data_IF_642664056477
#
_entry.id   IF_642664056477
#
_cell.length_a   1.000
_cell.length_b   1.000
_cell.length_c   1.000
_cell.angle_alpha   90.00
_cell.angle_beta   90.00
_cell.angle_gamma   90.00
#
_symmetry.space_group_name_H-M   'P 1'
#
loop_
_entity.id
_entity.type
_entity.pdbx_description
1 polymer ?
#
# COMPACT_ATOMS: atom_id res chain seq x y z
N UNK A 1 22.77 -34.26 -22.68
CA UNK A 1 21.79 -33.08 -23.17
C UNK A 1 22.22 -31.72 -22.58
N UNK A 2 23.34 -31.12 -22.55
CA UNK A 2 23.70 -29.80 -21.88
C UNK A 2 22.07 -28.70 -21.60
N UNK A 3 21.68 -28.78 -20.55
CA UNK A 3 20.96 -27.31 -20.33
C UNK A 3 21.52 -26.44 -20.22
N UNK A 4 21.29 -25.35 -21.61
CA UNK A 4 21.50 -23.98 -21.73
C UNK A 4 20.67 -22.81 -20.31
N UNK A 5 21.94 -22.92 -19.61
CA UNK A 5 21.74 -21.53 -18.20
C UNK A 5 20.67 -20.55 -19.14
N UNK A 6 19.72 -20.15 -18.06
CA UNK A 6 19.32 -19.00 -18.49
C UNK A 6 19.77 -17.77 -18.75
N UNK A 7 21.28 -17.67 -18.84
CA UNK A 7 22.11 -16.18 -19.16
C UNK A 7 22.34 -16.81 -21.08
N UNK A 8 22.08 -17.87 -21.08
CA UNK A 8 22.50 -17.88 -22.89
C UNK A 8 21.13 -17.36 -24.11
N UNK A 9 20.11 -17.10 -23.21
CA UNK A 9 19.21 -16.47 -24.51
C UNK A 9 19.42 -14.69 -24.05
N UNK A 10 20.00 -14.54 -25.51
CA UNK A 10 19.84 -13.51 -25.77
C UNK A 10 18.93 -12.49 -25.50
N UNK A 11 18.35 -11.95 -24.40
CA UNK A 11 17.29 -11.24 -23.94
C UNK A 11 17.67 -9.91 -24.79
N UNK A 12 16.94 -9.61 -25.93
CA UNK A 12 17.31 -8.05 -26.90
C UNK A 12 17.41 -6.73 -25.51
N UNK A 13 18.15 -6.30 -24.77
CA UNK A 13 17.94 -5.44 -23.67
C UNK A 13 16.96 -4.15 -24.32
N UNK A 14 16.98 -3.92 -25.54
CA UNK A 14 15.50 -2.96 -26.10
C UNK A 14 14.34 -2.90 -25.57
N UNK A 15 13.98 -4.64 -25.47
CA UNK A 15 12.39 -5.22 -25.45
C UNK A 15 12.36 -4.61 -23.88
N UNK A 16 13.19 -5.21 -22.90
CA UNK A 16 13.02 -4.88 -21.65
C UNK A 16 12.45 -3.28 -21.43
N UNK A 17 12.99 -2.33 -21.86
CA UNK A 17 12.92 -1.02 -21.48
C UNK A 17 11.73 -0.72 -21.86
N UNK A 18 10.64 -1.45 -22.67
CA UNK A 18 8.92 -1.16 -22.96
C UNK A 18 8.86 -1.81 -22.20
N UNK A 19 8.84 -3.07 -21.12
CA UNK A 19 7.97 -3.64 -20.27
C UNK A 19 7.53 -3.18 -18.83
N UNK A 20 6.47 -2.90 -18.98
CA UNK A 20 5.52 -2.48 -17.43
C UNK A 20 5.86 -3.14 -16.32
N UNK A 21 5.88 -5.06 -16.75
CA UNK A 21 6.56 -5.83 -15.56
C UNK A 21 7.51 -6.81 -16.53
N UNK A 22 8.69 -7.08 -14.84
CA UNK A 22 9.44 -8.22 -15.63
C UNK A 22 9.15 -9.49 -14.94
N UNK A 23 7.69 -10.08 -15.13
CA UNK A 23 7.66 -11.47 -14.50
C UNK A 23 7.92 -12.16 -15.73
N UNK A 24 8.94 -12.83 -15.35
CA UNK A 24 9.49 -14.00 -16.48
C UNK A 24 10.45 -14.93 -16.29
N UNK A 25 10.80 -15.72 -16.50
CA UNK A 25 11.72 -16.82 -16.27
C UNK A 25 11.56 -18.17 -14.93
N UNK A 26 12.19 -18.99 -14.65
CA UNK A 26 12.02 -19.77 -14.28
C UNK A 26 11.34 -20.18 -12.85
N UNK A 27 11.53 -19.08 -12.10
CA UNK A 27 11.04 -18.38 -11.03
C UNK A 27 9.45 -17.65 -11.37
N UNK A 28 9.32 -17.22 -12.10
CA UNK A 28 7.89 -16.21 -12.33
C UNK A 28 6.97 -17.04 -11.83
N UNK A 29 6.47 -18.53 -12.30
CA UNK A 29 5.44 -19.32 -11.50
C UNK A 29 5.48 -19.15 -9.81
N UNK A 30 6.80 -18.87 -9.23
CA UNK A 30 6.56 -18.90 -7.44
C UNK A 30 6.12 -17.27 -7.07
N UNK A 31 6.51 -16.49 -8.01
CA UNK A 31 6.16 -14.72 -8.25
C UNK A 31 4.34 -14.78 -8.43
N UNK A 32 4.11 -15.40 -9.44
CA UNK A 32 2.77 -15.60 -9.35
C UNK A 32 1.64 -16.18 -8.48
N UNK A 33 2.20 -17.39 -7.99
CA UNK A 33 1.90 -18.38 -6.77
C UNK A 33 1.69 -17.60 -5.51
N UNK A 34 2.80 -16.79 -4.88
CA UNK A 34 3.19 -16.22 -3.63
C UNK A 34 2.55 -14.66 -4.27
N UNK A 35 1.84 -14.18 -4.65
CA UNK A 35 0.77 -13.25 -4.94
C UNK A 35 -0.07 -13.65 -4.19
N UNK A 36 -0.79 -14.47 -5.36
CA UNK A 36 -2.08 -15.33 -4.87
C UNK A 36 -2.33 -15.55 -3.56
N UNK A 37 -1.36 -15.91 -2.98
CA UNK A 37 -1.28 -16.59 -1.37
C UNK A 37 -1.30 -15.57 -0.41
N UNK A 38 -0.23 -14.26 -1.08
CA UNK A 38 -1.27 -12.89 -0.20
C UNK A 38 -2.35 -12.62 -0.39
N UNK A 39 -2.29 -12.37 -1.94
CA UNK A 39 -3.96 -11.89 -1.67
C UNK A 39 -5.30 -12.60 -0.97
N UNK A 40 -4.85 -13.56 -0.89
CA UNK A 40 -6.14 -14.43 -0.49
C UNK A 40 -5.92 -14.84 1.21
N UNK A 41 -4.55 -15.00 1.66
CA UNK A 41 -4.21 -14.93 3.05
C UNK A 41 -4.49 -13.24 3.80
N UNK A 42 -4.49 -12.04 2.79
CA UNK A 42 -5.01 -10.70 3.09
C UNK A 42 -6.49 -10.55 3.17
N UNK A 43 -7.27 -11.36 2.37
CA UNK A 43 -8.91 -11.26 2.44
C UNK A 43 -9.41 -12.21 3.68
N UNK A 44 -8.63 -13.58 3.61
CA UNK A 44 -9.00 -14.25 5.02
C UNK A 44 -8.79 -13.46 6.61
N UNK A 45 -7.43 -13.32 6.75
CA UNK A 45 -7.27 -12.75 7.72
C UNK A 45 -7.93 -11.32 7.96
N UNK A 46 -8.58 -10.46 7.05
CA UNK A 46 -9.60 -9.25 6.93
C UNK A 46 -10.93 -9.76 7.67
N UNK A 47 -11.03 -10.83 6.70
CA UNK A 47 -12.68 -11.21 7.25
C UNK A 47 -12.85 -12.20 8.99
N UNK A 48 -11.86 -12.66 9.18
CA UNK A 48 -11.54 -13.07 10.79
C UNK A 48 -11.23 -11.64 11.57
N UNK A 49 -10.51 -11.02 11.39
CA UNK A 49 -10.44 -9.75 12.00
C UNK A 49 -11.78 -8.93 12.22
N UNK A 50 -11.98 -8.89 10.66
CA UNK A 50 -13.65 -7.53 11.08
C UNK A 50 -14.88 -8.52 11.49
N UNK A 51 -14.90 -10.12 11.41
CA UNK A 51 -16.29 -10.59 12.10
C UNK A 51 -15.99 -10.77 13.42
N UNK A 52 -15.07 -11.17 13.92
CA UNK A 52 -15.29 -11.50 15.32
C UNK A 52 -14.43 -10.14 16.39
N UNK A 53 -15.09 -10.16 17.23
CA UNK A 53 -14.03 -9.38 18.41
C UNK A 53 -12.89 -9.71 18.71
N UNK A 54 -12.65 -11.04 18.78
CA UNK A 54 -11.51 -11.87 19.29
C UNK A 54 -10.44 -11.42 18.39
N UNK A 55 -10.91 -11.83 17.10
CA UNK A 55 -9.90 -11.89 16.04
C UNK A 55 -9.57 -10.25 16.04
N UNK A 56 -10.10 -9.33 16.20
CA UNK A 56 -9.53 -7.76 15.64
C UNK A 56 -8.43 -8.07 16.81
N UNK A 57 -9.32 -7.95 18.03
CA UNK A 57 -8.53 -7.47 19.36
C UNK A 57 -6.97 -8.54 19.38
N UNK A 58 -6.71 -9.63 18.62
CA UNK A 58 -5.82 -10.59 18.68
C UNK A 58 -4.73 -9.92 17.64
N UNK A 59 -5.43 -9.63 16.37
CA UNK A 59 -4.80 -9.21 15.33
C UNK A 59 -4.43 -7.75 15.08
N UNK A 60 -5.08 -7.40 15.76
CA UNK A 60 -4.77 -5.28 15.91
C UNK A 60 -4.20 -5.15 17.61
N UNK A 61 -4.70 -5.92 18.13
CA UNK A 61 -4.00 -5.87 20.04
C UNK A 61 -2.72 -6.60 20.01
N UNK A 62 -2.68 -7.60 20.40
CA UNK A 62 -2.19 -8.78 20.97
C UNK A 62 -1.11 -8.88 19.60
N UNK A 63 -1.37 -8.94 18.76
CA UNK A 63 0.05 -9.61 17.90
C UNK A 63 0.91 -7.91 17.49
N UNK A 64 0.57 -7.24 17.59
CA UNK A 64 1.46 -5.65 17.19
C UNK A 64 2.03 -5.47 18.50
N UNK A 65 1.13 -5.68 20.00
CA UNK A 65 2.09 -5.16 20.92
C UNK A 65 3.34 -6.84 20.88
N UNK A 66 3.28 -7.45 20.70
CA UNK A 66 4.51 -8.84 20.75
C UNK A 66 5.34 -8.58 19.54
N UNK A 67 5.11 -7.77 18.58
CA UNK A 67 6.15 -7.43 17.12
C UNK A 67 6.75 -6.12 17.85
N UNK A 68 5.97 -5.19 18.64
CA UNK A 68 6.41 -3.50 19.32
C UNK A 68 7.79 -4.11 20.08
N UNK A 69 7.72 -5.49 20.76
CA UNK A 69 8.53 -5.68 21.74
C UNK A 69 9.64 -6.41 21.04
N UNK A 70 9.38 -7.19 19.82
CA UNK A 70 10.64 -7.65 19.18
C UNK A 70 10.91 -6.73 18.24
N UNK A 71 10.67 -5.62 17.92
CA UNK A 71 11.34 -4.51 17.18
C UNK A 71 12.04 -3.84 18.03
N UNK A 72 11.89 -3.68 19.21
CA UNK A 72 12.63 -3.20 20.10
C UNK A 72 13.64 -3.65 20.83
N UNK A 73 13.41 -4.42 20.59
CA UNK A 73 14.27 -5.88 20.75
C UNK A 73 15.34 -5.73 20.49
N UNK A 74 15.44 -6.44 19.21
CA UNK A 74 16.41 -6.54 17.78
C UNK A 74 16.90 -5.26 17.32
N UNK A 75 16.45 -4.55 17.42
CA UNK A 75 17.38 -2.55 17.23
C UNK A 75 17.99 -2.11 18.16
N UNK A 76 17.74 -2.71 19.33
CA UNK A 76 18.40 -2.32 20.80
C UNK A 76 20.08 -3.45 20.72
N UNK A 77 19.50 -4.70 20.40
CA UNK A 77 20.50 -5.92 20.40
C UNK A 77 21.28 -5.48 19.03
N UNK A 78 21.12 -5.34 18.49
CA UNK A 78 21.49 -4.61 16.68
C UNK A 78 22.45 -3.50 17.15
N UNK A 79 22.51 -2.07 17.69
CA UNK A 79 22.59 -1.27 17.74
C UNK A 79 23.80 -1.83 19.35
N UNK A 80 24.09 -2.21 19.83
CA UNK A 80 24.79 -3.18 20.77
C UNK A 80 26.16 -4.14 20.27
N UNK A 81 26.02 -4.25 18.75
CA UNK A 81 26.50 -5.11 17.87
C UNK A 81 26.65 -6.55 18.76
N UNK A 82 25.30 -7.33 19.13
CA UNK A 82 24.77 -8.43 19.28
C UNK A 82 24.23 -9.28 17.72
N UNK A 83 25.50 -10.45 17.06
CA UNK A 83 25.57 -11.22 15.90
C UNK A 83 23.97 -11.39 15.22
N UNK A 84 23.25 -11.91 16.41
CA UNK A 84 22.19 -12.82 15.77
C UNK A 84 20.90 -11.37 15.35
N UNK A 85 21.16 -10.01 15.88
CA UNK A 85 20.65 -9.10 15.74
C UNK A 85 20.82 -7.82 14.53
N UNK A 86 22.24 -7.98 14.66
CA UNK A 86 22.98 -7.60 13.30
C UNK A 86 22.25 -8.24 12.02
N UNK A 87 22.46 -9.28 12.36
CA UNK A 87 22.04 -10.33 10.48
C UNK A 87 20.30 -10.85 10.88
N UNK A 88 19.49 -10.15 11.55
CA UNK A 88 18.01 -10.44 11.67
C UNK A 88 17.50 -9.66 10.33
N UNK A 89 16.69 -9.96 9.18
CA UNK A 89 16.87 -9.71 8.44
C UNK A 89 15.25 -8.18 9.15
N UNK A 90 15.00 -8.48 9.71
CA UNK A 90 13.54 -7.24 9.95
C UNK A 90 15.10 -5.99 10.29
N UNK A 91 16.05 -6.64 10.62
CA UNK A 91 16.99 -5.35 10.63
C UNK A 91 18.03 -4.75 9.73
N UNK A 92 18.20 -5.68 8.74
CA UNK A 92 18.72 -5.08 7.96
C UNK A 92 18.10 -4.82 6.76
N UNK A 93 16.57 -5.19 6.22
CA UNK A 93 15.71 -4.85 5.52
C UNK A 93 14.87 -3.90 5.52
N UNK A 94 14.29 -4.03 7.04
CA UNK A 94 12.47 -3.30 7.03
C UNK A 94 12.94 -2.21 8.67
N UNK A 95 13.99 -2.29 9.03
CA UNK A 95 14.37 -1.21 9.71
C UNK A 95 14.11 0.30 9.87
N UNK A 96 13.79 0.62 8.52
CA UNK A 96 13.84 2.18 8.15
C UNK A 96 12.60 2.71 9.05
N UNK A 97 12.36 4.12 8.54
CA UNK A 97 11.45 5.29 9.54
C UNK A 97 10.07 4.85 8.87
N UNK A 98 10.05 4.58 7.42
CA UNK A 98 9.28 4.54 6.38
C UNK A 98 8.00 3.30 6.93
N UNK A 99 8.72 1.72 6.92
CA UNK A 99 7.96 0.59 7.55
C UNK A 99 7.07 0.62 8.98
N UNK A 100 7.92 1.41 9.50
CA UNK A 100 7.61 1.66 11.22
C UNK A 100 5.96 2.59 10.76
N UNK A 101 6.06 3.88 10.30
CA UNK A 101 4.98 4.80 10.23
C UNK A 101 4.30 4.47 9.30
N UNK A 102 4.40 3.45 8.29
CA UNK A 102 2.99 2.54 7.42
C UNK A 102 2.37 1.92 8.72
N UNK A 103 3.35 0.82 9.26
CA UNK A 103 2.73 0.08 10.16
C UNK A 103 1.84 0.57 11.52
N UNK A 104 2.29 1.47 12.29
CA UNK A 104 1.75 2.14 13.14
C UNK A 104 0.56 3.27 12.93
N UNK A 105 0.78 3.62 11.69
CA UNK A 105 -0.43 4.45 11.59
C UNK A 105 -1.41 4.27 10.98
N UNK A 106 -1.19 3.06 10.40
CA UNK A 106 -2.55 1.74 9.72
C UNK A 106 -2.66 0.82 11.26
N UNK A 107 -2.55 0.78 12.20
CA UNK A 107 -2.59 -0.15 13.26
C UNK A 107 -3.74 1.29 14.02
N UNK A 108 -3.23 2.37 14.26
CA UNK A 108 -3.83 3.45 15.01
C UNK A 108 -5.07 3.77 14.13
N UNK A 109 -5.22 3.15 12.87
CA UNK A 109 -6.75 3.26 11.93
C UNK A 109 -7.28 2.55 12.44
N UNK A 110 -7.13 0.84 12.26
CA UNK A 110 -7.66 -0.48 12.71
C UNK A 110 -8.03 -0.49 14.07
N UNK A 111 -7.46 0.11 15.42
CA UNK A 111 -8.22 0.43 16.23
C UNK A 111 -8.93 1.24 16.62
N UNK A 112 -9.12 2.66 15.84
CA UNK A 112 -9.84 3.91 15.89
C UNK A 112 -11.01 3.42 14.78
N UNK A 113 -10.89 2.49 14.01
CA UNK A 113 -12.58 1.82 13.54
C UNK A 113 -12.84 0.81 14.13
N UNK A 114 -12.24 0.13 14.74
CA UNK A 114 -12.80 -0.85 15.92
C UNK A 114 -13.13 -0.26 17.21
N UNK A 115 -12.78 1.17 17.58
CA UNK A 115 -13.41 1.84 18.63
C UNK A 115 -15.28 2.51 17.91
N UNK A 116 -15.04 3.10 16.25
CA UNK A 116 -16.57 3.37 15.54
C UNK A 116 -16.65 2.01 15.82
N UNK A 117 -16.96 1.08 15.35
CA UNK A 117 -17.50 -0.45 14.83
C UNK A 117 -18.41 -0.59 15.81
N UNK A 118 -17.57 -0.64 17.42
CA UNK A 118 -18.14 -1.57 18.67
C UNK A 118 -18.72 0.05 19.31
N UNK A 119 -18.30 0.97 18.80
CA UNK A 119 -19.48 2.11 19.96
C UNK A 119 -18.56 2.03 21.02
N UNK A 120 -16.98 1.87 21.32
CA UNK A 120 -16.36 1.74 22.26
C UNK A 120 -15.37 3.38 22.78
N UNK A 121 -15.39 3.86 24.23
CA UNK A 121 -15.35 5.08 24.21
C UNK A 121 -15.56 6.24 23.77
N UNK A 122 -14.59 6.95 23.15
CA UNK A 122 -14.89 7.93 22.16
C UNK A 122 -15.06 7.86 20.92
N UNK A 123 -15.13 6.34 20.60
CA UNK A 123 -15.83 5.83 18.94
C UNK A 123 -17.19 5.99 18.72
N UNK A 124 -17.94 7.01 20.13
CA UNK A 124 -19.39 7.06 20.21
C UNK A 124 -19.87 8.49 20.46
N UNK A 125 -18.33 9.28 20.38
CA UNK A 125 -18.19 10.57 20.16
C UNK A 125 -18.62 11.04 18.45
N UNK A 126 -19.83 12.03 18.31
CA UNK A 126 -19.95 12.67 16.73
C UNK A 126 -18.62 12.80 16.09
N UNK A 127 -18.11 13.51 17.18
CA UNK A 127 -16.84 14.24 16.58
C UNK A 127 -15.60 13.41 16.05
N UNK A 128 -15.50 12.36 16.55
CA UNK A 128 -14.70 11.11 16.38
C UNK A 128 -14.91 10.47 15.04
N UNK A 129 -16.28 11.05 14.57
CA UNK A 129 -16.47 10.27 12.60
C UNK A 129 -15.25 10.58 11.72
N UNK A 130 -14.46 12.01 12.35
CA UNK A 130 -14.03 12.31 11.19
C UNK A 130 -12.59 11.84 11.44
N UNK A 131 -12.04 10.73 12.69
CA UNK A 131 -11.37 10.35 12.93
C UNK A 131 -10.47 9.27 11.20
N UNK A 132 -11.36 8.66 10.55
CA UNK A 132 -11.04 7.76 9.75
C UNK A 132 -10.42 8.66 8.34
N UNK A 133 -10.73 9.96 8.15
CA UNK A 133 -10.29 10.91 7.37
C UNK A 133 -9.13 11.07 7.40
N UNK A 134 -8.86 11.61 8.41
CA UNK A 134 -7.39 12.27 9.35
C UNK A 134 -6.48 10.51 9.68
N UNK A 135 -6.78 9.73 10.00
CA UNK A 135 -5.92 8.70 9.85
C UNK A 135 -5.63 8.25 8.42
N UNK A 136 -6.28 8.11 7.37
CA UNK A 136 -6.30 7.96 5.77
C UNK A 136 -5.38 8.79 5.16
N UNK A 137 -5.89 10.26 5.35
CA UNK A 137 -5.05 11.26 5.12
C UNK A 137 -3.18 11.43 5.63
N UNK A 138 -3.52 11.07 6.92
CA UNK A 138 -2.15 10.67 7.33
C UNK A 138 -1.23 10.01 6.38
N UNK A 139 -1.89 8.76 6.54
CA UNK A 139 -1.47 7.57 5.51
C UNK A 139 -0.73 7.73 4.01
N UNK A 140 -1.81 8.62 3.65
CA UNK A 140 -1.57 9.11 2.00
C UNK A 140 -0.48 9.70 2.22
N UNK A 141 -0.17 10.94 3.02
CA UNK A 141 0.89 12.11 3.32
C UNK A 141 2.24 10.81 3.36
N UNK A 142 2.44 9.84 4.22
CA UNK A 142 3.81 9.29 4.41
C UNK A 142 4.04 8.86 2.92
N UNK A 143 3.27 8.53 2.03
CA UNK A 143 3.74 8.00 0.95
C UNK A 143 4.04 9.20 -0.24
N UNK A 144 3.06 10.28 -0.18
CA UNK A 144 3.45 11.13 -0.43
C UNK A 144 4.87 11.91 -0.28
N UNK A 145 5.08 11.62 0.58
CA UNK A 145 6.57 12.29 1.62
C UNK A 145 7.50 11.62 0.83
N UNK A 146 7.70 10.26 0.55
CA UNK A 146 8.34 9.57 0.24
C UNK A 146 8.31 9.52 -1.32
N UNK A 147 7.25 10.02 -1.73
CA UNK A 147 7.50 10.38 -3.53
C UNK A 147 8.09 11.89 -3.33
N UNK A 148 7.96 12.21 -2.83
CA UNK A 148 9.04 13.94 -2.94
C UNK A 148 10.53 13.60 -2.34
N UNK A 149 10.86 12.49 -1.59
CA UNK A 149 11.94 12.34 -0.91
C UNK A 149 12.51 11.66 -2.23
N UNK A 150 12.31 10.86 -2.96
CA UNK A 150 12.79 10.40 -4.38
C UNK A 150 13.19 11.43 -5.45
N UNK A 151 12.03 12.02 -5.73
CA UNK A 151 12.24 13.50 -6.61
C UNK A 151 13.35 14.49 -6.06
N UNK A 152 13.73 14.74 -5.35
CA UNK A 152 15.08 15.59 -3.93
C UNK A 152 15.84 14.76 -4.40
N UNK A 153 15.84 13.04 -3.71
CA UNK A 153 17.43 13.07 -3.93
C UNK A 153 17.76 12.21 -4.68
N UNK A 154 16.65 11.85 -6.00
CA UNK A 154 17.10 10.88 -7.08
C UNK A 154 16.65 11.89 -8.17
N UNK A 155 16.77 12.87 -8.64
CA UNK A 155 16.43 13.65 -9.63
C UNK A 155 17.38 13.69 -10.93
N UNK A 156 16.57 12.22 -12.00
CA UNK A 156 16.75 11.70 -12.95
C UNK A 156 18.36 10.97 -12.55
N UNK A 157 18.04 10.37 -11.86
CA UNK A 157 19.63 9.43 -10.99
C UNK A 157 18.83 8.35 -9.93
N UNK A 158 19.54 7.77 -9.64
CA UNK A 158 20.13 6.42 -8.69
C UNK A 158 20.38 7.09 -7.55
N UNK A 159 19.40 6.74 -6.48
CA UNK A 159 19.91 7.35 -5.01
C UNK A 159 19.39 6.16 -3.97
N UNK A 160 19.94 6.00 -2.97
CA UNK A 160 19.53 5.01 -2.19
C UNK A 160 19.01 5.45 -0.92
N UNK A 161 17.81 4.75 -1.03
CA UNK A 161 16.66 5.16 0.14
C UNK A 161 17.56 4.23 1.41
N UNK A 162 16.82 5.10 2.70
CA UNK A 162 16.96 4.80 4.10
C UNK A 162 16.49 3.19 4.20
N UNK A 163 15.57 2.76 3.56
CA UNK A 163 15.23 1.81 3.35
C UNK A 163 16.45 0.80 2.93
N UNK A 164 17.70 1.02 2.37
CA UNK A 164 18.51 0.04 1.50
C UNK A 164 18.37 -0.46 0.26
N UNK A 165 17.18 0.47 -0.55
CA UNK A 165 16.99 -0.04 -1.71
C UNK A 165 17.31 1.18 -2.30
N UNK A 166 17.59 0.65 -3.61
CA UNK A 166 18.00 1.95 -4.66
C UNK A 166 17.03 1.91 -5.44
N UNK A 167 16.54 4.03 -6.02
CA UNK A 167 15.49 4.17 -6.44
C UNK A 167 16.05 5.36 -7.48
N UNK A 168 15.03 5.32 -8.29
CA UNK A 168 15.20 6.50 -9.17
C UNK A 168 14.36 7.22 -9.41
N UNK A 169 14.73 8.71 -8.86
CA UNK A 169 13.94 9.57 -8.90
C UNK A 169 13.47 10.40 -10.10
N UNK A 170 13.02 11.53 -10.22
CA UNK A 170 12.09 12.52 -11.22
C UNK A 170 10.61 12.93 -11.20
N UNK A 171 10.38 13.37 -12.37
CA UNK A 171 9.11 13.94 -12.29
C UNK A 171 7.91 12.64 -12.19
N UNK A 172 8.01 12.08 -12.26
CA UNK A 172 6.84 10.71 -12.07
C UNK A 172 6.57 11.21 -10.34
N UNK A 173 7.73 11.10 -9.37
CA UNK A 173 7.14 11.19 -8.26
C UNK A 173 6.77 12.15 -7.73
N UNK A 174 6.74 13.70 -8.57
CA UNK A 174 6.19 14.79 -8.35
C UNK A 174 4.68 14.75 -9.02
N UNK A 175 4.57 14.02 -10.13
CA UNK A 175 3.02 13.89 -10.56
C UNK A 175 2.27 12.62 -9.06
N UNK A 176 3.14 12.03 -8.97
CA UNK A 176 2.62 10.93 -7.72
C UNK A 176 2.41 11.70 -6.64
N UNK A 177 3.08 12.26 -6.05
CA UNK A 177 2.78 12.85 -4.79
C UNK A 177 1.69 14.01 -5.21
N UNK A 178 1.95 14.74 -6.07
CA UNK A 178 0.66 15.80 -6.32
C UNK A 178 -0.69 14.65 -6.27
N UNK A 179 -0.92 13.75 -7.11
CA UNK A 179 -1.84 13.34 -7.37
C UNK A 179 -2.68 12.63 -5.97
N UNK A 180 -1.64 11.91 -5.23
CA UNK A 180 -1.78 11.93 -3.57
C UNK A 180 -2.41 13.01 -2.71
N UNK A 181 -1.69 14.35 -2.70
CA UNK A 181 -2.45 14.95 -2.42
C UNK A 181 -4.00 15.47 -2.91
N UNK A 182 -4.50 15.33 -3.96
CA UNK A 182 -5.35 15.66 -4.64
C UNK A 182 -6.30 14.29 -4.24
N UNK A 183 -6.01 13.00 -3.97
CA UNK A 183 -6.98 12.07 -3.55
C UNK A 183 -7.48 12.28 -2.07
N UNK A 184 -6.66 12.76 -1.09
CA UNK A 184 -6.83 13.19 -0.08
C UNK A 184 -8.10 14.21 0.12
N UNK A 185 -8.06 14.77 -1.35
CA UNK A 185 -9.49 16.59 -1.07
C UNK A 185 -10.32 15.61 -2.16
N UNK A 186 -10.17 14.19 -2.37
CA UNK A 186 -11.25 13.29 -3.20
C UNK A 186 -11.88 12.46 -1.83
N UNK A 187 -11.88 12.33 -0.38
CA UNK A 187 -12.51 11.45 0.19
C UNK A 187 -13.79 12.75 0.64
N UNK A 188 -14.76 12.13 0.20
CA UNK A 188 -15.77 12.73 1.23
C UNK A 188 -16.68 12.14 2.38
N UNK A 189 -18.05 13.67 2.80
CA UNK A 189 -18.55 12.62 3.72
C UNK A 189 -17.99 12.32 4.82
N UNK A 190 -17.19 12.83 5.54
CA UNK A 190 -16.18 13.18 6.85
C UNK A 190 -16.80 12.83 8.08
N UNK A 191 -18.48 13.08 8.51
CA UNK A 191 -19.14 12.93 9.06
C UNK A 191 -19.94 11.55 8.89
N UNK A 192 -20.28 11.40 7.93
CA UNK A 192 -20.58 9.99 7.72
C UNK A 192 -20.72 8.91 7.55
N UNK A 193 -19.76 8.50 8.96
CA UNK A 193 -19.30 7.37 9.01
C UNK A 193 -20.02 6.55 10.51
N UNK A 194 -20.32 5.02 9.91
CA UNK A 194 -21.08 4.38 11.07
C UNK A 194 -20.80 2.90 11.16
N UNK A 195 -21.10 3.18 12.27
CA UNK A 195 -21.41 1.42 12.80
C UNK A 195 -22.12 0.15 11.81
N UNK A 196 -21.66 -0.68 11.34
CA UNK A 196 -22.92 -1.83 10.72
C UNK A 196 -23.71 -2.30 11.66
N UNK A 197 -25.20 -2.69 11.24
CA UNK A 197 -26.43 -3.20 11.95
C UNK A 197 -25.38 -4.61 12.63
N UNK A 198 -25.21 -5.40 12.10
CA UNK A 198 -24.09 -7.04 13.05
C UNK A 198 -23.14 -6.35 13.67
N UNK A 199 -22.05 -5.16 13.80
CA UNK A 199 -20.66 -4.87 14.07
C UNK A 199 -20.17 -5.72 13.93
N UNK A 200 -19.86 -5.91 12.49
CA UNK A 200 -18.94 -6.18 11.92
C UNK A 200 -17.82 -5.50 11.35
N UNK A 201 -18.33 -3.92 10.78
CA UNK A 201 -17.76 -3.44 10.30
C UNK A 201 -17.77 -2.03 10.52
N UNK A 202 -17.16 -1.15 10.16
CA UNK A 202 -17.25 0.76 10.15
C UNK A 202 -17.57 1.00 8.68
N UNK A 203 -18.50 1.32 8.11
CA UNK A 203 -19.20 1.83 7.17
C UNK A 203 -19.13 3.67 6.77
N UNK A 204 -18.04 3.85 5.68
CA UNK A 204 -17.96 5.18 5.18
C UNK A 204 -18.97 4.77 4.22
N UNK A 205 -20.02 5.52 3.45
CA UNK A 205 -21.08 5.07 2.18
C UNK A 205 -20.41 6.36 0.76
N UNK A 206 -19.95 7.03 1.54
CA UNK A 206 -19.82 8.30 0.20
C UNK A 206 -18.10 8.02 -0.62
N UNK A 207 -17.81 6.90 0.20
CA UNK A 207 -15.91 5.86 -0.50
C UNK A 207 -16.40 4.77 -0.87
N UNK A 208 -17.27 5.59 -2.66
CA UNK A 208 -17.90 4.57 -3.73
C UNK A 208 -16.75 4.03 -4.36
N UNK A 209 -17.33 2.94 -5.33
CA UNK A 209 -16.05 3.00 -6.13
C UNK A 209 -15.52 3.43 -7.17
N UNK A 210 -16.26 4.43 -7.16
CA UNK A 210 -15.34 6.06 -8.06
C UNK A 210 -14.11 5.71 -6.84
N UNK A 211 -13.84 6.65 -5.75
CA UNK A 211 -12.83 6.28 -4.61
C UNK A 211 -12.26 5.76 -4.64
N UNK A 212 -12.31 4.52 -4.66
CA UNK A 212 -11.78 3.42 -4.54
C UNK A 212 -10.51 3.11 -5.40
N UNK A 213 -11.30 3.00 -7.06
CA UNK A 213 -10.30 3.11 -7.99
C UNK A 213 -9.44 4.11 -8.38
N UNK A 214 -9.64 5.31 -7.72
CA UNK A 214 -8.76 6.64 -7.71
C UNK A 214 -7.93 6.46 -7.02
N UNK A 215 -8.29 5.61 -5.87
CA UNK A 215 -6.69 5.09 -4.46
C UNK A 215 -5.85 4.34 -5.23
N UNK A 216 -6.79 3.28 -5.53
CA UNK A 216 -5.84 2.13 -6.09
C UNK A 216 -5.24 2.29 -7.46
N UNK A 217 -5.06 3.36 -8.51
CA UNK A 217 -4.36 3.56 -9.07
C UNK A 217 -3.66 4.70 -8.89
N UNK A 218 -3.97 5.99 -7.54
CA UNK A 218 -2.55 6.45 -7.28
C UNK A 218 -1.59 5.69 -6.54
N UNK A 219 -2.13 4.53 -5.67
CA UNK A 219 -1.21 3.55 -4.72
C UNK A 219 -0.41 3.00 -5.41
N UNK A 220 -1.19 2.59 -6.52
CA UNK A 220 -0.42 1.06 -7.53
C UNK A 220 0.94 2.17 -8.09
N UNK A 221 0.66 3.43 -8.65
CA UNK A 221 2.00 4.37 -9.36
C UNK A 221 3.11 4.96 -8.06
N UNK A 222 2.65 5.18 -6.93
CA UNK A 222 3.09 4.55 -5.91
C UNK A 222 4.21 3.66 -5.40
N UNK A 223 3.68 2.56 -5.25
CA UNK A 223 4.24 1.43 -5.24
C UNK A 223 5.06 1.46 -6.25
N UNK A 224 5.02 1.40 -7.05
CA UNK A 224 5.65 0.78 -8.72
C UNK A 224 6.38 2.11 -8.34
N UNK A 225 6.58 3.28 -8.22
CA UNK A 225 8.16 4.31 -8.16
C UNK A 225 8.91 3.96 -6.70
N UNK A 226 8.47 3.96 -5.43
CA UNK A 226 9.15 3.85 -4.21
C UNK A 226 8.88 2.56 -3.60
N UNK A 227 8.12 2.02 -3.96
CA UNK A 227 8.32 0.40 -3.37
C UNK A 227 8.79 -1.00 -4.35
N UNK A 228 10.32 -1.07 -5.10
CA UNK A 228 10.07 -1.79 -6.30
C UNK A 228 10.24 -2.68 -5.64
N UNK A 229 10.99 -3.50 -5.04
CA UNK A 229 11.26 -4.88 -4.15
C UNK A 229 9.59 -5.43 -3.69
N UNK A 230 8.77 -4.58 -3.30
CA UNK A 230 7.15 -5.12 -2.65
C UNK A 230 6.42 -5.03 -3.62
N UNK A 231 6.55 -3.83 -5.00
CA UNK A 231 5.25 -3.67 -5.53
C UNK A 231 4.51 -4.97 -5.94
N UNK A 232 4.72 -6.06 -6.07
CA UNK A 232 4.70 -7.24 -6.83
C UNK A 232 2.86 -7.60 -5.31
N UNK A 233 3.75 -7.06 -4.47
CA UNK A 233 2.84 -7.85 -3.21
C UNK A 233 2.06 -6.21 -2.95
N UNK A 234 2.68 -5.23 -2.66
CA UNK A 234 1.44 -3.99 -2.07
C UNK A 234 1.24 -3.25 -3.03
N UNK A 235 1.47 -3.34 -3.94
CA UNK A 235 0.68 -3.09 -5.52
C UNK A 235 -0.40 -3.70 -5.88
N UNK A 236 -0.11 -4.63 -5.86
CA UNK A 236 -1.39 -5.80 -6.73
C UNK A 236 -2.24 -6.66 -6.01
N UNK A 237 -1.81 -7.38 -4.73
CA UNK A 237 -2.24 -8.00 -3.64
C UNK A 237 -3.05 -7.23 -2.26
N UNK A 238 -2.36 -6.88 -2.01
CA UNK A 238 -2.95 -5.63 -0.97
C UNK A 238 -3.41 -4.58 -1.55
N UNK A 239 -3.39 -4.19 -2.46
CA UNK A 239 -4.45 -3.39 -3.29
C UNK A 239 -6.19 -3.99 -3.81
N UNK A 240 -5.75 -5.17 -4.31
CA UNK A 240 -7.12 -6.26 -4.98
C UNK A 240 -7.49 -6.73 -3.26
N UNK A 241 -7.30 -7.20 -2.46
CA UNK A 241 -7.74 -7.80 -1.26
C UNK A 241 -9.16 -6.97 -1.07
N UNK A 242 -8.96 -5.36 -0.45
CA UNK A 242 -9.89 -4.96 0.24
C UNK A 242 -10.71 -4.54 -0.73
N UNK A 243 -10.71 -4.13 -2.21
CA UNK A 243 -11.43 -3.48 -3.37
C UNK A 243 -12.30 -4.78 -4.16
N UNK A 244 -12.03 -6.04 -3.82
CA UNK A 244 -12.69 -7.18 -4.03
C UNK A 244 -13.93 -7.10 -3.24
N UNK A 245 -13.20 -7.22 -1.47
CA UNK A 245 -13.94 -7.49 -0.55
C UNK A 245 -15.22 -6.01 -0.54
N UNK A 246 -14.68 -4.85 -1.08
CA UNK A 246 -16.11 -4.11 -0.72
C UNK A 246 -16.90 -3.75 -2.17
N UNK A 247 -16.18 -4.43 -3.28
CA UNK A 247 -17.15 -4.30 -4.55
C UNK A 247 -18.00 -5.63 -4.33
N UNK A 248 -17.81 -6.52 -3.65
CA UNK A 248 -18.43 -7.90 -4.29
C UNK A 248 -19.85 -7.85 -2.81
N UNK A 249 -18.51 -8.42 -1.29
CA UNK A 249 -19.65 -8.89 0.14
C UNK A 249 -20.10 -7.11 0.66
N UNK A 250 -19.33 -6.20 0.92
CA UNK A 250 -18.38 -5.49 1.89
C UNK A 250 -18.79 -4.18 1.76
N UNK A 251 -19.68 -3.80 1.35
CA UNK A 251 -19.85 -2.31 0.68
C UNK A 251 -20.04 -1.51 1.25
N UNK A 252 -19.06 -0.25 1.47
CA UNK A 252 -19.06 0.50 2.16
C UNK A 252 -18.02 0.30 3.23
N UNK A 253 -17.30 -0.98 3.46
CA UNK A 253 -16.18 -1.19 4.61
C UNK A 253 -14.73 -1.30 3.97
N UNK A 254 -14.58 -0.27 2.58
CA UNK A 254 -13.49 -0.76 1.94
C UNK A 254 -12.41 -0.24 2.52
N UNK A 255 -12.78 1.63 3.43
CA UNK A 255 -11.74 1.83 4.24
C UNK A 255 -10.79 0.89 5.57
N UNK A 256 -12.08 0.70 6.12
CA UNK A 256 -11.81 -0.18 7.25
C UNK A 256 -10.96 -1.80 6.81
N UNK A 257 -10.95 -2.65 5.84
CA UNK A 257 -10.40 -3.16 4.84
C UNK A 257 -9.46 -2.75 4.67
N UNK A 258 -9.07 -1.82 3.77
CA UNK A 258 -8.17 -0.77 3.51
C UNK A 258 -6.84 -0.96 4.70
N UNK A 259 -7.32 -0.96 5.90
CA UNK A 259 -6.52 -0.06 7.12
C UNK A 259 -6.31 -2.04 7.51
N UNK A 260 -6.97 -2.20 7.61
CA UNK A 260 -6.93 -3.84 8.21
C UNK A 260 -5.88 -4.87 7.27
N UNK A 261 -6.05 -5.00 5.92
CA UNK A 261 -5.20 -5.35 5.06
C UNK A 261 -3.68 -4.91 5.12
N UNK A 262 -3.03 -3.49 4.81
CA UNK A 262 -2.49 -2.66 5.45
C UNK A 262 -1.54 -2.74 6.45
N UNK A 263 -1.92 -3.18 7.69
CA UNK A 263 -1.83 -3.62 8.97
C UNK A 263 -1.27 -4.79 9.33
N UNK A 264 -2.15 -5.68 8.55
CA UNK A 264 -1.59 -7.37 8.55
C UNK A 264 -0.72 -7.70 8.02
N UNK A 265 -0.28 -6.78 6.27
CA UNK A 265 0.78 -6.87 5.63
C UNK A 265 1.76 -6.35 6.14
N UNK A 266 1.87 -5.34 6.66
CA UNK A 266 3.50 -4.11 7.51
C UNK A 266 3.86 -5.28 8.44
N UNK A 267 2.71 -6.08 9.52
CA UNK A 267 3.16 -6.95 10.22
C UNK A 267 4.10 -7.89 9.75
N UNK A 268 3.34 -8.66 8.66
CA UNK A 268 4.29 -9.36 8.36
C UNK A 268 5.53 -9.81 7.21
N UNK A 269 5.37 -8.67 6.56
CA UNK A 269 6.51 -8.11 5.77
C UNK A 269 7.79 -7.79 6.14
N UNK A 270 7.29 -6.87 8.10
CA UNK A 270 8.78 -6.41 8.93
C UNK A 270 9.02 -7.59 9.59
N UNK A 271 8.54 -8.89 9.19
CA UNK A 271 9.12 -9.84 10.24
C UNK A 271 9.62 -11.11 8.86
N UNK A 272 8.94 -11.10 8.19
CA UNK A 272 9.15 -11.97 6.90
C UNK A 272 9.64 -11.13 5.74
N UNK A 273 10.71 -10.68 5.31
CA UNK A 273 10.85 -9.87 4.10
C UNK A 273 11.10 -10.95 3.01
N UNK A 274 10.31 -11.97 2.59
CA UNK A 274 10.69 -12.91 1.62
C UNK A 274 10.96 -12.23 0.30
N UNK A 275 10.43 -11.09 0.37
CA UNK A 275 10.81 -10.50 -1.27
C UNK A 275 12.22 -9.78 -1.62
N UNK A 276 13.03 -9.93 -0.07
CA UNK A 276 14.36 -9.57 -0.40
C UNK A 276 15.43 -10.70 -0.40
N UNK A 277 14.80 -12.22 -0.13
CA UNK A 277 15.51 -13.28 -0.49
C UNK A 277 16.30 -13.52 -1.96
N UNK A 278 17.38 -13.94 -2.08
CA UNK A 278 17.86 -14.26 -3.30
C UNK A 278 17.50 -15.52 -4.21
N UNK A 279 17.38 -15.79 -5.10
CA UNK A 279 16.98 -17.56 -5.54
C UNK A 279 18.58 -18.36 -5.32
N UNK A 280 18.33 -19.54 -5.42
CA UNK A 280 19.25 -20.26 -5.80
C UNK A 280 20.50 -20.17 -6.82
N UNK A 281 20.30 -19.45 -7.80
CA UNK A 281 21.32 -18.67 -9.08
C UNK A 281 21.76 -17.62 -8.31
N UNK A 282 21.64 -17.07 -7.31
CA UNK A 282 22.19 -15.62 -6.48
C UNK A 282 21.59 -14.59 -6.84
N UNK A 283 20.01 -14.22 -8.25
CA UNK A 283 19.66 -13.26 -8.08
C UNK A 283 18.05 -13.13 -7.26
N UNK A 284 18.04 -11.68 -7.42
CA UNK A 284 17.12 -11.18 -6.29
C UNK A 284 15.86 -10.96 -7.61
N UNK A 285 14.84 -11.17 -7.71
CA UNK A 285 13.68 -11.29 -8.56
C UNK A 285 13.01 -10.04 -8.23
N UNK A 286 13.11 -9.23 -9.18
CA UNK A 286 12.22 -7.75 -9.25
C UNK A 286 10.82 -8.00 -10.49
N UNK A 287 9.88 -7.69 -10.03
CA UNK A 287 8.33 -7.84 -11.13
C UNK A 287 8.56 -6.77 -12.12
N UNK A 288 8.74 -5.71 -11.23
CA UNK A 288 8.55 -4.41 -12.19
C UNK A 288 9.85 -4.10 -13.12
N UNK A 289 9.80 -3.49 -14.06
CA UNK A 289 10.65 -2.92 -15.21
C UNK A 289 11.42 -1.52 -14.47
N UNK A 290 10.95 -1.11 -13.35
CA UNK A 290 11.68 0.44 -13.03
C UNK A 290 12.84 -0.17 -11.89
N UNK A 291 13.19 -1.32 -11.74
CA UNK A 291 14.25 -2.08 -10.94
C UNK A 291 15.27 -3.09 -11.44
N UNK A 292 16.27 -2.26 -10.99
CA UNK A 292 17.76 -3.42 -11.10
C UNK A 292 17.74 -4.59 -10.69
N UNK A 293 18.14 -5.66 -10.97
CA UNK A 293 18.43 -6.63 -10.20
C UNK A 293 19.34 -6.57 -9.49
N UNK A 294 19.60 -7.11 -8.23
CA UNK A 294 20.79 -7.29 -7.66
C UNK A 294 21.53 -9.16 -7.53
N UNK A 295 22.59 -8.59 -7.69
CA UNK A 295 23.08 -10.18 -7.21
C UNK A 295 23.38 -10.21 -6.20
N UNK A 296 23.86 -11.66 -6.11
CA UNK A 296 24.41 -12.33 -4.64
C UNK A 296 25.93 -11.98 -4.49
N UNK A 297 26.97 -11.04 -4.95
CA UNK A 297 27.41 -10.45 -4.47
C UNK A 297 27.38 -8.77 -4.03
N UNK A 298 26.21 -8.66 -3.92
CA UNK A 298 25.57 -7.92 -3.51
C UNK A 298 25.77 -6.15 -4.24
N UNK A 299 26.19 -6.38 -5.44
CA UNK A 299 26.18 -5.59 -6.57
C UNK A 299 24.55 -5.45 -6.98
N UNK A 300 24.46 -4.05 -7.75
CA UNK A 300 23.36 -3.70 -8.41
C UNK A 300 23.41 -3.63 -9.54
N UNK A 301 22.33 -4.12 -10.87
CA UNK A 301 22.92 -4.45 -12.43
C UNK A 301 22.10 -2.88 -12.61
N UNK A 302 23.06 -2.51 -13.16
CA UNK A 302 22.42 -0.68 -13.70
C UNK A 302 23.51 0.14 -13.08
N UNK A 303 23.52 0.03 -11.75
CA UNK A 303 23.65 1.06 -10.91
C UNK A 303 25.67 0.90 -11.04
N UNK A 304 25.90 -0.26 -10.74
CA UNK A 304 27.51 -0.54 -10.95
C UNK A 304 28.27 -0.16 -12.03
N UNK A 305 27.36 -0.63 -13.09
CA UNK A 305 27.96 -0.20 -14.77
C UNK A 305 27.90 1.71 -15.39
N UNK A 306 27.13 2.16 -14.29
CA UNK A 306 26.85 3.57 -13.97
C UNK A 306 26.07 3.58 -15.19
N UNK A 307 25.38 2.77 -15.33
CA UNK A 307 24.08 2.88 -16.76
C UNK A 307 22.44 3.17 -15.69
N UNK A 308 21.52 4.17 -16.16
CA UNK A 308 20.11 3.67 -15.79
C UNK A 308 19.08 2.64 -16.87
N UNK A 309 19.96 1.82 -17.12
CA UNK A 309 19.43 0.43 -18.16
C UNK A 309 18.14 -0.30 -17.96
N UNK A 310 18.20 -0.45 -16.31
CA UNK A 310 17.18 -1.11 -15.64
C UNK A 310 16.26 0.04 -15.10
N UNK A 311 16.20 1.17 -15.36
CA UNK A 311 15.09 1.76 -14.65
C UNK A 311 14.52 2.08 -16.12
N UNK A 312 13.03 2.35 -15.95
CA UNK A 312 12.05 2.73 -17.41
C UNK A 312 11.25 4.17 -16.71
N UNK A 313 12.06 5.26 -16.70
CA UNK A 313 11.22 6.38 -16.68
C UNK A 313 9.91 6.69 -17.40
N UNK A 314 10.24 6.11 -18.77
CA UNK A 314 8.52 6.44 -19.52
C UNK A 314 7.58 5.44 -19.22
N UNK A 315 8.36 4.36 -18.47
CA UNK A 315 6.63 3.54 -17.13
C UNK A 315 6.51 4.15 -16.09
N UNK A 316 7.31 4.70 -15.63
CA UNK A 316 6.94 5.31 -14.09
C UNK A 316 6.33 6.91 -14.47
N UNK A 317 6.36 7.41 -15.48
CA UNK A 317 5.61 8.95 -15.76
C UNK A 317 4.38 8.15 -16.55
N UNK A 318 4.55 7.52 -17.45
CA UNK A 318 2.68 6.69 -17.62
C UNK A 318 1.94 6.46 -16.12
N UNK A 319 2.69 5.74 -15.07
CA UNK A 319 1.55 5.24 -14.42
C UNK A 319 1.48 6.13 -13.28
N UNK A 320 2.24 7.26 -13.36
CA UNK A 320 2.06 8.57 -12.34
C UNK A 320 1.26 9.43 -13.29
N UNK A 321 1.42 9.68 -14.39
CA UNK A 321 0.56 10.89 -15.31
C UNK A 321 -0.92 10.11 -15.14
N UNK A 322 -1.11 9.04 -14.77
CA UNK A 322 -2.10 8.46 -15.02
C UNK A 322 -2.99 8.57 -13.64
N UNK A 323 -2.06 8.19 -12.55
CA UNK A 323 -2.73 8.71 -11.30
C UNK A 323 -2.93 10.05 -10.92
N UNK A 324 -2.36 10.92 -11.82
CA UNK A 324 -2.54 12.77 -11.26
C UNK A 324 -4.22 12.73 -12.71
N UNK A 325 -3.60 12.30 -13.11
CA UNK A 325 -5.24 12.47 -14.70
C UNK A 325 -6.42 12.24 -13.79
N UNK A 326 -6.33 10.63 -13.29
CA UNK A 326 -7.74 10.28 -12.84
C UNK A 326 -7.95 11.06 -11.46
N UNK A 327 -6.97 11.48 -10.45
CA UNK A 327 -7.14 11.84 -9.00
C UNK A 327 -7.87 13.75 -9.59
N UNK A 328 -7.31 14.38 -10.68
CA UNK A 328 -7.67 15.69 -11.57
C UNK A 328 -9.05 15.39 -11.53
N UNK A 329 -9.46 14.69 -12.50
CA UNK A 329 -11.12 14.21 -12.76
C UNK A 329 -11.84 14.01 -11.79
N UNK A 330 -11.52 12.96 -10.72
CA UNK A 330 -12.53 12.81 -9.88
C UNK A 330 -13.01 14.12 -8.95
N UNK A 331 -11.67 14.78 -8.58
CA UNK A 331 -11.48 15.67 -7.55
C UNK A 331 -13.07 16.77 -8.57
N UNK A 332 -12.38 16.85 -9.96
CA UNK A 332 -13.58 17.76 -10.85
C UNK A 332 -14.99 17.56 -10.41
N UNK A 333 -15.07 16.73 -11.17
CA UNK A 333 -16.28 15.52 -10.81
C UNK A 333 -16.75 16.00 -9.25
N UNK A 334 -16.66 15.83 -8.34
CA UNK A 334 -16.68 15.53 -6.55
C UNK A 334 -17.57 17.24 -6.85
N UNK A 335 -16.64 18.29 -6.99
CA UNK A 335 -16.99 19.56 -6.75
C UNK A 335 -17.74 20.09 -7.85
N UNK A 336 -18.33 19.23 -8.89
CA UNK A 336 -19.13 19.82 -9.93
C UNK A 336 -20.57 19.24 -9.34
N UNK A 337 -20.46 18.43 -8.71
CA UNK A 337 -21.52 17.63 -8.13
C UNK A 337 -22.13 18.02 -6.86
N UNK A 338 -21.11 18.79 -5.81
CA UNK A 338 -21.08 19.46 -4.91
C UNK A 338 -21.71 20.61 -5.56
N UNK A 339 -21.49 21.08 -6.06
CA UNK A 339 -21.68 22.73 -6.37
C UNK A 339 -23.30 22.45 -7.03
N UNK A 340 -23.66 21.43 -8.07
CA UNK A 340 -25.03 21.40 -8.11
C UNK A 340 -25.88 20.49 -7.34
N UNK A 341 -25.70 20.08 -6.29
CA UNK A 341 -26.54 19.65 -5.05
C UNK A 341 -27.00 20.48 -4.17
N UNK A 342 -25.94 21.46 -4.16
CA UNK A 342 -25.58 22.68 -3.15
C UNK A 342 -25.35 22.18 -1.97
N UNK A 343 -24.31 21.08 -1.95
CA UNK A 343 -23.71 20.00 -0.52
C UNK A 343 -22.19 20.25 -0.67
N UNK A 344 -21.88 20.53 0.73
CA UNK A 344 -20.11 20.91 0.94
C UNK A 344 -19.74 19.15 0.97
N UNK A 345 -18.86 18.73 0.02
CA UNK A 345 -18.46 17.44 -0.14
C UNK A 345 -18.26 16.71 1.33
N UNK A 346 -17.17 18.02 2.15
CA UNK A 346 -16.40 17.11 3.42
C UNK A 346 -17.73 16.92 4.81
N UNK A 347 -18.56 17.64 4.47
CA UNK A 347 -19.81 17.75 6.16
C UNK A 347 -20.93 16.86 5.41
N UNK A 348 -20.96 16.79 4.00
CA UNK A 348 -22.21 16.33 3.66
C UNK A 348 -21.67 14.72 2.58
N UNK A 349 -23.30 14.43 2.72
CA UNK A 349 -22.77 13.29 1.42
C UNK A 349 -23.20 13.53 0.30
N UNK A 350 -22.22 12.94 -0.71
CA UNK A 350 -22.17 13.43 -2.26
C UNK A 350 -22.86 12.50 -2.93
N UNK A 351 -22.79 11.18 -2.85
CA UNK A 351 -23.17 9.98 -4.06
C UNK A 351 -24.48 8.96 -3.25
N UNK A 352 -25.36 10.16 -2.70
CA UNK A 352 -26.76 9.42 -2.69
C UNK A 352 -27.46 8.87 -3.08
N UNK A 353 -27.44 9.17 -4.41
CA UNK A 353 -28.07 8.66 -5.73
C UNK A 353 -27.08 7.38 -5.88
N UNK A 354 -25.80 7.22 -5.24
CA UNK A 354 -25.72 5.99 -6.25
C UNK A 354 -26.07 4.13 -5.89
N UNK A 355 -25.99 3.46 -6.38
CA UNK A 355 -26.65 2.07 -6.11
C UNK A 355 -25.58 1.74 -4.54
N UNK A 356 -24.40 1.69 -4.85
CA UNK A 356 -23.71 1.15 -4.20
C UNK A 356 -23.51 2.20 -2.78
N UNK A 357 -23.48 3.00 -2.44
CA UNK A 357 -23.98 4.14 -1.39
C UNK A 357 -24.96 3.80 -0.51
N UNK A 358 -26.39 3.39 -1.73
CA UNK A 358 -27.27 2.90 -0.56
C UNK A 358 -27.00 1.98 -0.28
N UNK A 359 -26.51 0.59 -0.92
CA UNK A 359 -25.96 -0.41 -0.61
C UNK A 359 -25.32 -1.02 0.93
N UNK A 360 -24.64 0.63 0.92
CA UNK A 360 -23.95 0.66 2.36
C UNK A 360 -24.41 0.93 3.61
N UNK A 361 -25.17 2.11 2.60
CA UNK A 361 -26.28 2.79 3.82
C UNK A 361 -27.24 2.26 4.09
N UNK A 362 -28.18 1.11 3.86
CA UNK A 362 -28.70 0.01 4.57
C UNK A 362 -28.03 -1.07 5.25
N UNK A 363 -26.83 -1.25 5.20
CA UNK A 363 -25.61 -1.89 6.16
C UNK A 363 -25.52 -1.12 7.63
N UNK A 364 -25.91 -0.05 7.41
CA UNK A 364 -25.04 1.34 8.82
C UNK A 364 -26.18 1.39 9.61
N UNK A 365 -25.90 1.68 10.99
CA UNK A 365 -26.52 2.12 12.15
C UNK A 365 -26.63 3.56 11.57
N UNK A 366 -27.60 4.28 11.34
CA UNK A 366 -27.79 5.87 11.32
C UNK A 366 -28.65 5.71 12.37
N UNK A 367 -28.10 7.07 13.33
CA UNK A 367 -28.96 7.34 14.36
C UNK A 367 -28.80 8.72 13.86
#
# INVERSE_FOLDING_TARGET
MLGAKASDIPWNNDRRKNMLFNVYGDNAIYQWAAMLLVLVGLILLNEVARRTKVGGLIIFGAVPAVLTVYFIVVAVAARMGVEWAVNNQTHIYMNGWFHYAKLYAALTGCIGFMMIKYEWGIGKKHWFKAFPFAIVAINILIAVASDFESAINGWYSWWLSSEGVWLYGGWHNVFNGIAGILNIFCMTGWWAVYSSKDKKDMIWPDMIWVYIIVYDIWNFAYTYNCLPTHSWFCGVALLLAPTIAALIWNKGGWIMNRANTLCIWCMFAQVFPLFQETFHDGTTFYPWATITTQYADGTVSGIVAGTSANANPTAMTIVSLMALIVNIIALTYIIVKSVKNKKNPYTGEVFTNFKYYQAAKDRAVVK
#
